data_IF_064349408375
#
_entry.id   IF_064349408375
#
_cell.length_a   1.000
_cell.length_b   1.000
_cell.length_c   1.000
_cell.angle_alpha   90.00
_cell.angle_beta   90.00
_cell.angle_gamma   90.00
#
_symmetry.space_group_name_H-M   'P 1'
#
loop_
_entity.id
_entity.type
_entity.pdbx_description
1 polymer ?
#
# COMPACT_ATOMS: atom_id res chain seq x y z
N UNK A 1 9.38 -1.80 7.90
CA UNK A 1 8.20 -3.10 7.83
C UNK A 1 7.16 -2.91 7.83
N UNK A 2 6.59 -1.42 7.87
CA UNK A 2 5.23 -0.93 7.88
C UNK A 2 4.06 -1.81 6.59
N UNK A 3 3.53 -0.88 6.21
CA UNK A 3 2.71 -0.89 4.59
C UNK A 3 3.72 -1.45 3.60
N UNK A 4 4.63 -1.56 3.47
CA UNK A 4 5.88 -1.94 2.57
C UNK A 4 5.66 -3.55 2.45
N UNK A 5 5.02 -4.08 3.89
CA UNK A 5 5.49 -5.67 3.88
C UNK A 5 3.94 -5.73 3.19
N UNK A 6 2.80 -5.10 2.94
CA UNK A 6 1.68 -6.01 2.24
C UNK A 6 1.68 -6.62 1.22
N UNK A 7 1.33 -8.25 1.31
CA UNK A 7 1.84 -9.50 0.79
C UNK A 7 3.25 -9.52 0.86
N UNK A 8 3.96 -8.87 0.23
CA UNK A 8 5.45 -9.04 0.13
C UNK A 8 6.10 -7.63 -0.16
N UNK A 9 7.46 -7.94 0.95
CA UNK A 9 8.25 -6.15 0.02
C UNK A 9 8.67 -5.96 -0.98
N UNK A 10 8.44 -7.01 -2.05
CA UNK A 10 8.89 -6.39 -3.61
C UNK A 10 7.56 -6.65 -4.33
N UNK A 11 6.61 -7.02 -4.08
CA UNK A 11 5.40 -7.06 -4.42
C UNK A 11 4.55 -5.88 -4.40
N UNK A 12 5.33 -4.85 -5.63
CA UNK A 12 4.39 -3.84 -5.35
C UNK A 12 3.34 -3.46 -6.61
N UNK A 13 2.12 -3.12 -6.78
CA UNK A 13 1.33 -3.00 -7.60
C UNK A 13 0.42 -4.00 -7.54
N UNK A 14 0.60 -4.84 -6.42
CA UNK A 14 -0.27 -6.20 -6.48
C UNK A 14 -1.41 -6.28 -5.77
N UNK A 15 -1.83 -5.93 -4.91
CA UNK A 15 -3.29 -6.03 -4.47
C UNK A 15 -3.92 -4.34 -3.81
N UNK A 16 -4.91 -4.57 -2.91
CA UNK A 16 -5.37 -3.65 -2.36
C UNK A 16 -4.94 -3.83 -1.17
N UNK A 17 -5.26 -2.57 -0.18
CA UNK A 17 -5.15 -2.83 1.13
C UNK A 17 -6.37 -1.88 2.01
N UNK A 18 -6.67 -2.76 3.26
CA UNK A 18 -7.78 -2.21 4.08
C UNK A 18 -6.64 -1.33 5.29
N UNK A 19 -6.52 -0.30 5.29
CA UNK A 19 -5.60 0.64 6.83
C UNK A 19 -7.21 0.34 7.46
N UNK A 20 -6.90 0.37 9.16
CA UNK A 20 -7.66 0.99 10.07
C UNK A 20 -7.10 1.93 11.12
N UNK A 21 -7.41 3.16 10.72
CA UNK A 21 -6.85 4.33 11.61
C UNK A 21 -7.40 4.16 12.49
N UNK A 22 -7.07 4.09 13.97
CA UNK A 22 -7.49 4.53 15.45
C UNK A 22 -7.69 5.89 15.86
N UNK A 23 -8.91 6.17 16.42
CA UNK A 23 -9.18 7.68 16.65
C UNK A 23 -7.49 8.49 17.44
N UNK A 24 -6.96 7.63 18.46
CA UNK A 24 -5.64 9.00 18.45
C UNK A 24 -5.03 8.97 17.52
N UNK A 25 -4.57 8.01 16.28
CA UNK A 25 -3.52 8.17 15.60
C UNK A 25 -4.52 9.10 13.89
N UNK A 26 -5.54 8.71 14.10
CA UNK A 26 -6.66 10.02 13.00
C UNK A 26 -6.54 11.51 14.18
N UNK A 27 -6.19 11.76 15.25
CA UNK A 27 -5.78 13.15 15.87
C UNK A 27 -4.58 13.66 15.69
N UNK A 28 -3.57 12.70 15.50
CA UNK A 28 -2.30 12.62 15.31
C UNK A 28 -1.86 13.33 13.72
N UNK A 29 -2.46 12.46 12.92
CA UNK A 29 -2.24 12.63 11.19
C UNK A 29 -3.14 13.78 11.20
N UNK A 30 -4.34 14.07 11.42
CA UNK A 30 -5.23 15.43 11.43
C UNK A 30 -4.14 17.09 11.53
N UNK A 31 -3.59 17.02 13.02
CA UNK A 31 -3.11 17.66 13.32
C UNK A 31 -1.74 17.77 13.06
N UNK A 32 -1.29 16.88 11.91
CA UNK A 32 0.44 17.44 11.29
C UNK A 32 -0.16 17.25 9.64
N UNK A 33 -1.51 18.04 9.43
CA UNK A 33 -1.91 18.47 8.09
C UNK A 33 -3.06 17.57 7.47
N UNK A 34 -2.47 16.03 7.78
CA UNK A 34 -3.23 15.07 7.24
C UNK A 34 -5.21 15.02 7.17
N UNK A 35 -5.61 15.72 7.17
CA UNK A 35 -7.20 15.89 7.10
C UNK A 35 -7.71 15.00 6.57
N UNK A 36 -7.55 14.56 5.09
CA UNK A 36 -8.75 14.12 4.17
C UNK A 36 -8.11 12.12 4.16
N UNK A 37 -8.85 11.54 3.55
CA UNK A 37 -8.02 9.99 3.02
C UNK A 37 -7.21 10.36 1.80
N UNK A 38 -7.50 10.94 1.30
CA UNK A 38 -6.72 11.76 0.02
C UNK A 38 -5.36 11.73 0.49
N UNK A 39 -5.15 13.04 1.66
CA UNK A 39 -3.78 13.03 2.00
C UNK A 39 -3.32 11.55 2.77
N UNK A 40 -3.56 11.06 3.14
CA UNK A 40 -3.31 9.80 3.32
C UNK A 40 -2.95 8.97 2.44
N UNK A 41 -3.75 8.80 1.16
CA UNK A 41 -3.36 8.05 0.48
C UNK A 41 -2.10 8.17 -0.40
N UNK A 42 -1.97 9.88 -0.79
CA UNK A 42 -1.25 10.34 -1.49
C UNK A 42 0.18 10.09 -0.63
N UNK A 43 0.39 10.22 0.96
CA UNK A 43 1.37 10.23 1.67
C UNK A 43 1.56 8.48 1.35
N UNK A 44 0.85 8.35 1.57
CA UNK A 44 1.53 6.07 1.98
C UNK A 44 1.72 5.78 0.39
N UNK A 45 1.33 5.86 -0.84
CA UNK A 45 2.03 6.42 -2.22
C UNK A 45 3.21 6.56 -2.23
N UNK A 46 3.71 7.85 -1.85
CA UNK A 46 5.03 8.62 -1.88
C UNK A 46 5.95 8.01 -0.92
N UNK A 47 5.48 7.59 0.03
CA UNK A 47 6.67 7.31 1.51
C UNK A 47 6.91 5.54 1.13
N UNK A 48 6.17 5.10 0.84
CA UNK A 48 6.24 3.63 0.12
C UNK A 48 6.67 3.26 -1.46
N UNK A 49 7.12 4.45 -2.11
CA UNK A 49 7.83 4.49 -3.31
C UNK A 49 9.04 3.56 -3.59
N UNK A 50 9.66 3.31 -4.49
CA UNK A 50 10.63 2.41 -4.48
C UNK A 50 11.18 2.18 -6.03
N UNK A 51 12.79 2.81 -5.94
CA UNK A 51 13.51 2.52 -7.49
C UNK A 51 12.66 1.06 -8.01
N UNK A 52 12.24 1.32 -9.38
CA UNK A 52 11.62 0.01 -9.93
C UNK A 52 12.73 -1.34 -9.89
N UNK A 53 14.55 -0.81 -10.41
CA UNK A 53 15.37 -2.28 -10.16
C UNK A 53 15.27 -2.93 -8.69
N UNK A 54 14.74 -2.12 -7.54
CA UNK A 54 14.59 -2.67 -6.27
C UNK A 54 13.13 -3.79 -6.36
N UNK A 55 12.31 -3.52 -6.92
CA UNK A 55 11.12 -4.09 -6.84
C UNK A 55 10.98 -5.41 -7.76
N UNK A 56 11.95 -5.74 -8.33
CA UNK A 56 12.32 -7.44 -9.08
C UNK A 56 12.86 -7.99 -8.41
N UNK A 57 12.08 -9.42 -8.65
CA UNK A 57 12.88 -10.68 -7.92
C UNK A 57 14.38 -10.80 -7.97
N UNK A 58 15.02 -11.35 -7.44
CA UNK A 58 16.74 -11.89 -7.20
C UNK A 58 16.76 -13.06 -6.42
N UNK A 59 17.79 -13.66 -6.70
CA UNK A 59 18.63 -14.91 -6.61
C UNK A 59 18.26 -15.47 -4.94
N UNK A 60 18.10 -14.40 -4.24
CA UNK A 60 17.85 -14.57 -3.00
C UNK A 60 16.04 -14.13 -2.57
N UNK A 61 15.56 -13.24 -3.71
CA UNK A 61 13.79 -13.15 -3.12
C UNK A 61 12.99 -13.39 -4.33
N UNK A 62 12.18 -14.65 -4.37
CA UNK A 62 11.86 -15.02 -5.70
C UNK A 62 10.57 -13.75 -5.86
N UNK A 63 10.05 -13.37 -4.96
CA UNK A 63 9.11 -12.31 -5.19
C UNK A 63 9.19 -10.77 -5.68
N UNK A 64 7.94 -10.09 -6.58
CA UNK A 64 8.58 -9.15 -7.60
C UNK A 64 8.40 -9.39 -9.06
N UNK A 65 8.50 -8.33 -9.61
CA UNK A 65 8.53 -8.36 -11.26
C UNK A 65 9.84 -9.52 -11.59
N UNK A 66 9.13 -9.94 -12.78
CA UNK A 66 10.92 -10.48 -13.09
C UNK A 66 11.72 -9.73 -13.87
N UNK A 67 13.35 -10.40 -13.26
CA UNK A 67 14.50 -9.31 -13.70
C UNK A 67 14.26 -9.18 -15.44
N UNK A 68 14.05 -9.82 -16.05
CA UNK A 68 14.30 -9.79 -17.67
C UNK A 68 13.48 -8.28 -17.67
N UNK A 69 12.42 -7.79 -17.26
CA UNK A 69 11.62 -6.37 -17.12
C UNK A 69 12.41 -5.05 -17.07
N UNK A 70 13.97 -5.34 -16.59
CA UNK A 70 14.72 -4.05 -16.45
C UNK A 70 15.91 -4.15 -17.85
N UNK A 71 15.30 -5.70 -18.49
CA UNK A 71 16.58 -5.55 -19.85
C UNK A 71 16.31 -4.30 -20.91
N UNK A 72 16.96 -3.52 -21.65
CA UNK A 72 16.88 -2.71 -21.91
C UNK A 72 16.37 -1.46 -21.40
N UNK A 73 15.99 -1.50 -20.41
CA UNK A 73 15.99 -0.20 -19.09
C UNK A 73 17.23 1.25 -18.87
N UNK A 74 16.88 1.90 -19.26
CA UNK A 74 18.13 3.27 -18.98
C UNK A 74 18.22 2.92 -17.62
N UNK A 75 19.45 3.78 -16.79
CA UNK A 75 19.53 4.21 -15.46
C UNK A 75 18.00 5.05 -15.02
N UNK A 76 17.63 5.73 -15.69
CA UNK A 76 16.62 6.89 -15.13
C UNK A 76 15.55 6.26 -15.19
N UNK A 77 14.99 5.35 -16.17
CA UNK A 77 13.72 4.34 -15.74
C UNK A 77 14.10 3.14 -15.05
N UNK A 78 14.98 2.41 -14.80
CA UNK A 78 15.60 1.77 -13.55
C UNK A 78 15.30 2.24 -12.09
N UNK A 79 15.52 3.78 -11.72
CA UNK A 79 14.80 4.08 -10.74
C UNK A 79 13.92 5.41 -10.57
N UNK A 80 13.08 4.61 -11.83
CA UNK A 80 11.69 5.50 -11.37
C UNK A 80 11.05 4.64 -9.98
N UNK A 81 10.33 5.89 -9.73
CA UNK A 81 9.63 5.34 -8.15
C UNK A 81 8.43 4.39 -8.72
N UNK A 82 8.38 3.42 -8.01
CA UNK A 82 6.73 2.21 -7.99
C UNK A 82 6.44 2.44 -6.69
N UNK A 83 4.94 3.00 -6.65
CA UNK A 83 4.78 3.09 -5.19
C UNK A 83 3.91 1.46 -4.87
N UNK A 84 4.16 1.21 -3.62
CA UNK A 84 3.30 -0.14 -3.23
C UNK A 84 1.99 -0.30 -3.99
N UNK A 85 1.17 0.56 -3.93
CA UNK A 85 0.17 0.08 -4.49
C UNK A 85 -0.74 0.70 -6.39
N UNK A 86 -1.19 0.37 -6.98
CA UNK A 86 -1.52 0.79 -8.33
C UNK A 86 -1.30 1.83 -8.07
N UNK A 87 -2.89 2.66 -7.34
CA UNK A 87 -3.20 3.31 -7.21
C UNK A 87 -3.97 4.19 -6.25
N UNK A 88 -4.70 5.00 -5.71
CA UNK A 88 -4.91 5.68 -4.48
C UNK A 88 -6.25 4.80 -4.34
N UNK A 89 -7.08 4.45 -5.14
CA UNK A 89 -8.40 3.67 -4.76
C UNK A 89 -7.70 2.25 -4.14
N UNK A 90 -6.75 1.61 -4.62
CA UNK A 90 -6.55 0.31 -3.69
C UNK A 90 -6.01 0.83 -2.38
N UNK A 91 -6.44 1.68 -1.93
CA UNK A 91 -5.81 2.01 -0.13
C UNK A 91 -7.52 1.97 0.60
N UNK A 92 -8.25 1.56 1.01
CA UNK A 92 -9.23 1.43 1.69
C UNK A 92 -8.97 1.72 2.94
N UNK A 93 -9.92 2.99 3.40
CA UNK A 93 -9.20 3.82 5.08
C UNK A 93 -10.42 3.52 6.05
N UNK A 94 -10.74 2.70 6.71
CA UNK A 94 -11.68 3.19 7.47
C UNK A 94 -11.26 3.54 9.07
N UNK A 95 -11.75 4.81 9.97
CA UNK A 95 -11.74 4.97 11.25
C UNK A 95 -12.13 3.98 12.08
N UNK A 96 -12.13 3.09 13.19
CA UNK A 96 -12.64 2.12 14.16
C UNK A 96 -11.69 1.87 15.25
N UNK A 97 -12.13 1.55 16.61
CA UNK A 97 -11.99 1.25 17.94
C UNK A 97 -12.49 2.26 18.63
N UNK A 98 -11.25 2.43 19.73
CA UNK A 98 -11.94 3.33 21.07
C UNK A 98 -10.63 4.02 21.73
N UNK A 99 -10.74 4.75 22.49
CA UNK A 99 -9.86 5.78 22.91
C UNK A 99 -8.60 5.22 23.78
N UNK A 100 -8.67 3.91 23.96
CA UNK A 100 -8.00 2.80 24.90
C UNK A 100 -6.98 2.16 24.38
N UNK A 101 -6.44 2.56 23.06
CA UNK A 101 -5.73 1.76 22.43
C UNK A 101 -4.82 2.60 21.01
N UNK A 102 -3.66 2.63 21.30
CA UNK A 102 -2.81 3.70 20.09
C UNK A 102 -2.65 2.42 19.22
N UNK A 103 -3.39 1.94 18.56
CA UNK A 103 -3.01 0.87 17.09
C UNK A 103 -3.88 1.01 15.87
N UNK A 104 -3.25 1.42 15.41
CA UNK A 104 -3.45 1.48 13.61
C UNK A 104 -3.13 0.10 13.35
N UNK A 105 -3.78 -0.93 12.19
CA UNK A 105 -3.51 -2.19 11.87
C UNK A 105 -3.72 -1.87 9.94
N UNK A 106 -3.14 -2.66 9.66
CA UNK A 106 -3.83 -2.83 8.31
C UNK A 106 -4.21 -4.38 7.49
N UNK A 107 -4.70 -4.77 6.81
CA UNK A 107 -5.02 -5.60 6.25
C UNK A 107 -4.81 -5.84 4.88
N UNK A 108 -3.60 -6.94 4.45
CA UNK A 108 -3.47 -6.75 3.10
C UNK A 108 -4.22 -7.70 2.11
N UNK A 109 -4.70 -7.49 1.02
CA UNK A 109 -5.91 -7.91 0.13
C UNK A 109 -4.23 -8.96 -0.91
N UNK A 110 -5.43 -9.60 -1.60
CA UNK A 110 -4.67 -10.58 -2.59
C UNK A 110 -4.77 -9.68 -4.08
N UNK A 111 -4.39 -10.66 -4.81
CA UNK A 111 -3.82 -9.82 -6.29
C UNK A 111 -5.18 -9.03 -7.09
N UNK A 112 -5.64 -7.56 -7.04
CA UNK A 112 -6.53 -7.17 -7.79
C UNK A 112 -6.10 -7.03 -9.52
N UNK A 113 -7.68 -6.48 -9.82
CA UNK A 113 -7.82 -6.22 -11.60
C UNK A 113 -8.52 -7.67 -11.65
N UNK A 114 -8.61 -7.47 -13.13
CA UNK A 114 -9.12 -8.99 -14.09
C UNK A 114 -8.62 -10.16 -13.70
N UNK A 115 -9.26 -10.99 -13.05
CA UNK A 115 -8.98 -12.28 -12.53
C UNK A 115 -8.27 -12.41 -10.76
N UNK A 116 -8.44 -11.28 -10.04
CA UNK A 116 -8.03 -10.88 -8.87
C UNK A 116 -8.72 -10.89 -8.19
N UNK A 117 -9.35 -10.33 -6.63
CA UNK A 117 -9.95 -9.74 -5.83
C UNK A 117 -10.63 -8.11 -6.12
N UNK A 118 -11.87 -7.78 -5.89
CA UNK A 118 -12.49 -6.78 -5.92
C UNK A 118 -12.84 -6.42 -3.94
N UNK A 119 -12.31 -5.70 -2.99
CA UNK A 119 -12.68 -5.20 -1.83
C UNK A 119 -14.28 -5.00 -1.99
N UNK A 120 -15.26 -5.35 -1.21
CA UNK A 120 -16.67 -4.88 -1.29
C UNK A 120 -17.02 -4.45 0.24
N UNK A 121 -18.05 -3.69 0.58
CA UNK A 121 -18.04 -3.35 1.75
C UNK A 121 -19.98 -3.24 1.86
N UNK A 122 -20.40 -3.74 2.82
CA UNK A 122 -22.27 -3.75 2.89
C UNK A 122 -22.36 -3.47 4.70
N UNK A 123 -23.73 -2.87 4.44
CA UNK A 123 -24.05 -2.47 5.94
C UNK A 123 -24.56 -4.17 6.20
N UNK A 124 -24.05 -4.33 7.61
CA UNK A 124 -25.16 -5.49 7.80
C UNK A 124 -26.02 -4.81 9.17
N UNK A 125 -27.55 -5.62 8.82
CA UNK A 125 -28.74 -5.12 9.85
C UNK A 125 -28.42 -6.23 11.16
N UNK A 126 -29.32 -5.43 12.20
CA UNK A 126 -28.70 -6.24 12.81
C UNK A 126 -30.20 -7.66 13.35
#
# INVERSE_FOLDING_TARGET
VGLESAAHPKAHRYGDVLLVVGPEHLDTLTHDGYATKEHLRARVQEVTAKPFADVVSDDEVGGGASPSVLSGLDEGQRRRPVPKFAGPENIHIVVAGAEAGKWSAFFAGWTTGPGGTIPTSRVIDE
#
